data_IF_672857089007
#
_entry.id   IF_672857089007
#
_cell.length_a   1.000
_cell.length_b   1.000
_cell.length_c   1.000
_cell.angle_alpha   90.00
_cell.angle_beta   90.00
_cell.angle_gamma   90.00
#
_symmetry.space_group_name_H-M   'P 1'
#
loop_
_entity.id
_entity.type
_entity.pdbx_description
1 polymer ?
#
# COMPACT_ATOMS: atom_id res chain seq x y z
N UNK A 1 -11.83 12.77 7.21
CA UNK A 1 -11.96 14.09 7.81
C UNK A 1 -10.88 14.93 8.02
N UNK A 2 -9.98 15.38 6.73
CA UNK A 2 -9.12 16.71 6.14
C UNK A 2 -8.33 17.04 7.70
N UNK A 3 -7.94 16.12 8.27
CA UNK A 3 -7.19 16.83 9.58
C UNK A 3 -7.79 17.08 11.05
N UNK A 4 -9.36 16.66 10.94
CA UNK A 4 -10.04 16.69 12.15
C UNK A 4 -10.32 15.44 12.64
N UNK A 5 -9.91 15.66 13.82
CA UNK A 5 -11.03 14.13 14.55
C UNK A 5 -11.17 14.38 15.84
N UNK A 6 -12.80 13.63 15.76
CA UNK A 6 -13.84 14.37 17.03
C UNK A 6 -14.17 15.70 17.52
N UNK A 7 -13.84 16.18 16.07
CA UNK A 7 -14.20 17.88 16.32
C UNK A 7 -12.65 18.63 16.77
N UNK A 8 -11.28 17.83 16.87
CA UNK A 8 -10.35 18.55 17.37
C UNK A 8 -9.78 18.46 16.21
N UNK A 9 -8.66 19.63 15.48
CA UNK A 9 -8.21 19.75 14.27
C UNK A 9 -6.62 19.55 14.91
N UNK A 10 -6.32 18.39 13.94
CA UNK A 10 -4.81 18.27 14.67
C UNK A 10 -4.10 18.45 13.19
N UNK A 11 -4.51 18.68 11.84
CA UNK A 11 -3.37 19.10 11.32
C UNK A 11 -4.37 19.99 10.00
N UNK A 12 -3.52 20.90 9.57
CA UNK A 12 -4.23 21.61 8.43
C UNK A 12 -4.69 20.73 7.16
N UNK A 13 -5.73 21.09 6.52
CA UNK A 13 -6.44 20.00 5.43
C UNK A 13 -4.96 20.48 4.47
N UNK A 14 -4.59 21.82 4.39
CA UNK A 14 -3.23 21.75 3.35
C UNK A 14 -2.34 20.87 3.80
N UNK A 15 -1.88 20.45 5.05
CA UNK A 15 -1.48 19.85 5.25
C UNK A 15 -1.25 18.24 4.85
N UNK A 16 -2.63 17.65 5.19
CA UNK A 16 -2.99 16.39 4.60
C UNK A 16 -3.18 16.17 3.04
N UNK A 17 -3.49 17.49 2.91
CA UNK A 17 -3.41 17.59 1.23
C UNK A 17 -1.79 17.34 0.68
N UNK A 18 -0.85 17.86 1.05
CA UNK A 18 0.59 17.82 0.87
C UNK A 18 1.06 16.66 1.15
N UNK A 19 0.30 15.99 2.05
CA UNK A 19 1.42 14.28 2.69
C UNK A 19 1.18 13.38 1.82
N UNK A 20 -0.66 13.40 0.98
CA UNK A 20 -1.00 12.85 0.21
C UNK A 20 -0.96 12.65 -1.40
N UNK A 21 -0.29 13.87 -1.91
CA UNK A 21 0.15 14.40 -2.84
C UNK A 21 1.78 13.93 -3.83
N UNK A 22 1.78 13.19 -4.46
CA UNK A 22 2.78 12.30 -4.96
C UNK A 22 3.84 13.42 -5.66
N UNK A 23 5.26 12.89 -5.16
CA UNK A 23 6.01 14.06 -5.14
C UNK A 23 7.09 13.03 -5.82
N UNK A 24 7.03 12.24 -6.61
CA UNK A 24 7.72 11.18 -7.04
C UNK A 24 8.13 11.59 -8.32
N UNK A 25 9.36 12.19 -8.92
CA UNK A 25 9.46 11.97 -10.57
C UNK A 25 9.50 11.12 -11.09
N UNK A 26 8.89 10.97 -12.60
CA UNK A 26 9.23 9.51 -13.37
C UNK A 26 10.26 8.86 -13.35
N UNK A 27 11.46 9.40 -13.26
CA UNK A 27 12.79 8.94 -13.18
C UNK A 27 12.83 8.36 -11.62
N UNK A 28 12.52 8.64 -10.64
CA UNK A 28 12.63 7.67 -9.29
C UNK A 28 11.52 6.80 -9.33
N UNK A 29 10.55 6.89 -9.91
CA UNK A 29 9.52 5.70 -10.57
C UNK A 29 10.01 4.40 -11.24
N UNK A 30 11.12 4.28 -12.13
CA UNK A 30 11.43 3.69 -13.06
C UNK A 30 12.82 3.00 -11.85
N UNK A 31 12.96 2.80 -10.47
CA UNK A 31 13.65 2.06 -9.95
C UNK A 31 12.76 1.31 -9.02
N UNK A 32 13.06 0.30 -8.56
CA UNK A 32 12.50 -0.90 -8.22
C UNK A 32 13.05 -0.03 -6.12
N UNK A 33 12.23 -0.22 -5.55
CA UNK A 33 11.95 -0.43 -4.15
C UNK A 33 12.09 -1.53 -3.28
N UNK A 34 13.21 -1.67 -2.54
CA UNK A 34 13.39 -3.06 -1.65
C UNK A 34 13.31 -4.04 -2.74
N UNK A 35 14.08 -4.03 -4.41
CA UNK A 35 13.53 -5.09 -5.22
C UNK A 35 12.50 -5.25 -6.05
N UNK A 36 11.18 -4.83 -5.34
CA UNK A 36 9.89 -4.47 -6.17
C UNK A 36 9.52 -3.70 -6.71
N UNK A 37 8.79 -3.77 -7.88
CA UNK A 37 8.41 -2.25 -8.70
C UNK A 37 7.18 -1.81 -7.67
N UNK A 38 7.57 -1.17 -7.30
CA UNK A 38 6.67 -0.69 -6.25
C UNK A 38 5.77 0.80 -6.24
N UNK A 39 6.22 1.38 -7.27
CA UNK A 39 5.42 2.71 -7.51
C UNK A 39 4.73 2.14 -8.73
N UNK A 40 4.89 1.09 -9.24
CA UNK A 40 3.49 0.80 -10.12
C UNK A 40 2.14 1.68 -9.76
N UNK A 41 1.86 2.27 -10.43
CA UNK A 41 0.55 2.69 -9.86
C UNK A 41 0.76 3.55 -8.91
N UNK A 42 1.58 4.06 -8.40
CA UNK A 42 1.75 4.36 -7.14
C UNK A 42 2.78 5.97 -7.45
N UNK A 43 2.47 6.71 -6.13
CA UNK A 43 3.32 7.83 -5.68
C UNK A 43 3.94 7.56 -3.96
N UNK A 44 4.64 8.61 -3.98
CA UNK A 44 4.56 8.87 -2.83
C UNK A 44 4.91 10.39 -2.01
N UNK A 45 3.81 10.71 -1.01
CA UNK A 45 3.45 11.83 -0.52
C UNK A 45 4.71 12.62 0.70
N UNK A 46 4.00 12.92 1.77
CA UNK A 46 5.16 12.79 2.77
C UNK A 46 4.68 11.36 3.96
N UNK A 47 6.06 10.94 3.65
CA UNK A 47 6.04 9.53 4.57
C UNK A 47 5.07 8.35 4.75
N UNK A 48 4.21 8.43 3.25
CA UNK A 48 3.24 7.33 2.65
C UNK A 48 2.84 7.85 1.24
N UNK A 49 2.66 5.93 0.78
CA UNK A 49 2.73 6.12 -0.55
C UNK A 49 0.95 6.39 -1.25
N UNK A 50 0.84 6.49 -2.08
CA UNK A 50 -0.30 7.02 -2.58
C UNK A 50 -0.52 6.49 -4.26
N UNK A 51 -1.86 5.71 -4.20
CA UNK A 51 -2.18 5.41 -5.50
C UNK A 51 -3.06 6.49 -6.31
N UNK A 52 -1.84 6.84 -7.52
CA UNK A 52 -2.19 6.96 -9.16
C UNK A 52 -2.86 6.79 -10.00
N UNK A 53 -2.66 5.69 -9.96
CA UNK A 53 -3.46 4.57 -10.89
C UNK A 53 -3.95 3.34 -10.24
N UNK A 54 -5.04 3.46 -10.36
CA UNK A 54 -5.02 1.83 -9.48
C UNK A 54 -5.52 0.72 -10.53
N UNK A 55 -5.75 0.96 -11.79
CA UNK A 55 -5.80 -0.20 -12.43
C UNK A 55 -4.18 -0.66 -12.70
N UNK A 56 -3.52 0.02 -12.51
CA UNK A 56 -1.74 -0.04 -12.39
C UNK A 56 -1.45 -0.84 -10.89
N UNK A 57 -1.87 -0.44 -9.62
CA UNK A 57 -1.30 -0.64 -8.84
C UNK A 57 -1.91 -1.83 -8.02
N UNK A 58 -3.34 -2.49 -8.24
CA UNK A 58 -4.25 -3.41 -7.90
C UNK A 58 -3.77 -4.48 -7.79
N UNK A 59 -3.30 -5.20 -9.05
CA UNK A 59 -2.13 -6.45 -9.45
C UNK A 59 -1.38 -6.67 -8.19
N UNK A 60 -0.62 -5.74 -7.66
CA UNK A 60 0.57 -5.75 -6.74
C UNK A 60 0.20 -5.38 -5.62
N UNK A 61 -0.87 -4.58 -5.02
CA UNK A 61 -0.97 -4.86 -3.53
C UNK A 61 -2.46 -4.76 -3.45
N UNK A 62 -3.57 -5.44 -4.27
CA UNK A 62 -4.91 -5.51 -4.37
C UNK A 62 -5.61 -3.53 -4.56
N UNK A 63 -6.72 -3.60 -4.39
CA UNK A 63 -7.81 -2.71 -4.87
C UNK A 63 -7.30 -1.05 -3.60
N UNK A 64 -8.13 -0.20 -4.13
CA UNK A 64 -7.77 0.86 -3.49
C UNK A 64 -8.06 1.88 -4.74
N UNK A 65 -8.95 2.98 -4.62
CA UNK A 65 -9.07 3.75 -5.37
C UNK A 65 -7.98 4.84 -5.34
N UNK A 66 -8.39 5.48 -6.59
CA UNK A 66 -7.43 6.91 -6.54
C UNK A 66 -7.33 7.87 -5.48
N UNK A 67 -5.89 7.77 -5.20
CA UNK A 67 -5.79 8.24 -3.95
C UNK A 67 -5.62 7.60 -2.60
N UNK A 68 -6.32 6.60 -2.40
CA UNK A 68 -5.22 5.97 -1.53
C UNK A 68 -4.21 5.80 -1.27
N UNK A 69 -4.52 6.02 0.68
CA UNK A 69 -2.97 5.94 0.40
C UNK A 69 -2.68 4.83 1.87
N UNK A 70 -1.00 4.18 1.86
CA UNK A 70 -0.72 3.03 2.48
C UNK A 70 0.86 3.53 2.85
N UNK A 71 1.03 2.09 3.95
CA UNK A 71 2.70 1.71 3.59
C UNK A 71 3.02 0.43 4.71
N UNK A 72 3.78 -0.38 3.74
CA UNK A 72 4.47 -1.32 4.21
C UNK A 72 4.79 -1.74 5.43
N UNK A 73 5.34 -2.03 6.63
CA UNK A 73 6.07 -2.24 7.78
C UNK A 73 6.77 -3.49 7.40
N UNK A 74 7.94 -3.37 7.72
CA UNK A 74 9.41 -4.26 7.46
C UNK A 74 8.75 -6.15 8.00
N UNK A 75 8.06 -6.11 8.54
CA UNK A 75 7.71 -7.42 9.59
C UNK A 75 6.57 -7.49 8.47
N UNK A 76 5.92 -7.24 7.07
CA UNK A 76 4.81 -8.21 6.57
C UNK A 76 3.42 -7.26 6.41
N UNK A 77 3.51 -6.20 7.69
CA UNK A 77 2.78 -5.87 8.20
C UNK A 77 1.85 -4.49 7.13
N UNK A 78 0.78 -4.08 7.22
CA UNK A 78 -0.03 -3.32 6.10
C UNK A 78 -0.76 -2.31 6.76
N UNK A 79 -0.77 -1.23 6.21
CA UNK A 79 -2.36 -0.36 6.62
C UNK A 79 -2.37 0.33 5.27
N UNK A 80 -3.48 0.85 4.92
CA UNK A 80 -4.20 1.62 3.97
C UNK A 80 -5.48 2.25 4.18
N UNK A 81 -5.34 3.19 3.89
CA UNK A 81 -6.84 4.15 4.36
C UNK A 81 -7.38 4.71 2.82
N UNK A 82 -8.32 4.55 2.13
CA UNK A 82 -9.15 4.79 1.22
C UNK A 82 -10.10 5.57 1.01
N UNK A 83 -9.65 7.33 1.06
CA UNK A 83 -11.47 7.89 1.40
C UNK A 83 -11.89 7.99 0.47
N UNK A 84 -12.16 7.61 -0.74
CA UNK A 84 -13.51 6.94 -1.89
C UNK A 84 -14.32 6.11 -1.49
N UNK A 85 -13.82 5.18 -0.72
CA UNK A 85 -14.96 3.71 0.08
C UNK A 85 -15.05 3.67 1.16
N UNK A 86 -14.59 5.01 1.95
CA UNK A 86 -14.10 5.39 3.96
C UNK A 86 -13.82 4.34 4.38
N UNK A 87 -12.76 3.56 3.95
CA UNK A 87 -12.33 2.40 4.47
C UNK A 87 -10.63 2.54 4.91
N UNK A 88 -10.51 2.00 6.18
CA UNK A 88 -9.49 1.38 7.02
C UNK A 88 -8.85 0.15 6.83
N UNK A 89 -7.98 -0.26 6.06
CA UNK A 89 -7.34 -1.69 6.37
C UNK A 89 -6.13 -1.53 7.47
N UNK A 90 -6.25 -2.73 8.76
CA UNK A 90 -5.11 -2.78 8.63
C UNK A 90 -4.87 -4.42 8.76
N UNK A 91 -3.61 -4.89 8.47
CA UNK A 91 -3.26 -6.11 7.90
C UNK A 91 -2.18 -6.30 9.35
N UNK A 92 -1.88 -6.89 10.06
CA UNK A 92 -1.39 -6.70 11.19
C UNK A 92 -0.68 -8.65 11.39
N UNK A 93 0.96 -8.59 10.98
CA UNK A 93 1.37 -10.00 11.05
C UNK A 93 3.01 -9.78 11.46
N UNK A 94 3.36 -10.63 11.81
CA UNK A 94 5.18 -10.90 12.26
C UNK A 94 5.45 -11.94 11.48
N UNK A 95 5.89 -11.31 9.96
CA UNK A 95 7.04 -12.14 9.10
C UNK A 95 7.87 -11.16 7.78
N UNK A 96 9.28 -11.62 8.95
CA UNK A 96 9.89 -10.73 7.86
C UNK A 96 10.25 -11.37 6.43
N UNK A 97 9.90 -11.04 5.55
CA UNK A 97 10.54 -11.13 4.13
C UNK A 97 12.10 -11.34 3.96
N UNK A 98 12.55 -12.29 3.54
CA UNK A 98 14.02 -12.27 3.12
C UNK A 98 13.69 -11.00 1.96
N UNK A 99 14.45 -9.72 1.35
CA UNK A 99 14.31 -9.29 0.72
C UNK A 99 16.05 -9.55 0.01
N UNK A 100 16.77 -10.35 0.61
CA UNK A 100 18.22 -10.88 -0.27
C UNK A 100 17.53 -12.06 -1.46
N UNK A 101 16.44 -12.70 -0.98
CA UNK A 101 16.85 -13.69 -2.00
C UNK A 101 16.06 -13.74 -2.94
N UNK A 102 16.57 -14.28 -4.42
CA UNK A 102 15.50 -13.82 -5.49
C UNK A 102 13.82 -14.59 -5.26
N UNK A 103 12.88 -13.82 -5.34
CA UNK A 103 11.36 -13.43 -4.84
C UNK A 103 11.14 -15.07 -5.44
N UNK A 104 11.67 -15.49 -6.79
CA UNK A 104 11.04 -16.85 -7.62
C UNK A 104 11.72 -17.83 -7.02
N UNK A 105 13.21 -17.75 -6.47
CA UNK A 105 14.00 -18.72 -6.23
C UNK A 105 12.86 -19.12 -4.47
N UNK A 106 12.61 -18.07 -3.81
CA UNK A 106 12.64 -18.51 -2.50
C UNK A 106 11.14 -18.87 -2.85
N UNK A 107 10.08 -18.86 -3.45
CA UNK A 107 9.01 -19.38 -3.48
C UNK A 107 8.96 -20.89 -4.40
N UNK A 108 9.87 -20.86 -5.35
CA UNK A 108 9.53 -22.22 -5.74
C UNK A 108 10.20 -24.06 -4.78
N UNK A 109 10.81 -23.59 -4.00
CA UNK A 109 10.53 -24.77 -3.03
C UNK A 109 9.93 -24.80 -2.07
N UNK A 110 9.17 -23.43 -1.08
CA UNK A 110 8.74 -23.42 -0.21
C UNK A 110 6.97 -22.85 -0.44
N UNK A 111 5.93 -23.40 -0.95
CA UNK A 111 4.89 -22.97 -0.91
C UNK A 111 3.89 -22.55 0.18
N UNK A 112 4.72 -22.24 1.63
CA UNK A 112 4.04 -21.90 2.48
C UNK A 112 4.60 -19.85 2.38
N UNK A 113 5.67 -19.59 1.89
CA UNK A 113 6.52 -18.40 1.71
C UNK A 113 5.54 -18.12 0.90
N UNK A 114 5.36 -18.53 -0.80
CA UNK A 114 4.33 -18.50 -1.76
C UNK A 114 3.17 -17.27 -1.27
N UNK A 115 2.45 -18.43 -0.40
CA UNK A 115 0.76 -17.68 0.38
C UNK A 115 1.23 -16.77 0.93
N UNK A 116 2.32 -16.30 2.22
CA UNK A 116 2.96 -15.59 2.61
C UNK A 116 3.15 -14.25 2.13
N UNK A 117 3.67 -13.85 0.95
CA UNK A 117 3.90 -13.18 -0.03
C UNK A 117 2.85 -12.62 -0.76
N UNK A 118 1.53 -13.68 -0.55
CA UNK A 118 0.52 -13.02 -1.51
C UNK A 118 -0.86 -12.52 -0.73
N UNK A 119 -0.63 -12.83 0.71
CA UNK A 119 -1.67 -13.10 2.18
C UNK A 119 -2.10 -11.23 2.06
N UNK A 120 -1.16 -10.33 1.78
CA UNK A 120 -1.62 -9.15 2.58
C UNK A 120 -2.44 -8.35 0.95
N UNK A 121 -2.15 -8.94 -0.60
CA UNK A 121 -3.33 -8.44 -1.53
C UNK A 121 -4.30 -9.20 -1.68
N UNK A 122 -4.19 -10.36 -1.19
CA UNK A 122 -5.75 -11.21 -0.81
C UNK A 122 -6.02 -10.70 -0.04
N UNK A 123 -5.57 -10.52 1.28
CA UNK A 123 -6.56 -10.14 2.31
C UNK A 123 -7.17 -8.84 1.74
N UNK A 124 -6.77 -7.43 1.42
CA UNK A 124 -7.24 -6.44 0.34
C UNK A 124 -8.41 -6.80 0.09
N UNK A 125 -8.49 -7.64 -1.26
CA UNK A 125 -9.33 -8.01 -2.22
C UNK A 125 -10.15 -8.60 -1.79
N UNK A 126 -10.09 -9.50 -0.96
CA UNK A 126 -11.11 -10.05 -0.29
C UNK A 126 -12.23 -9.49 0.96
N UNK A 127 -11.32 -8.44 1.32
CA UNK A 127 -12.44 -7.33 1.88
C UNK A 127 -13.09 -6.73 1.31
N UNK A 128 -12.46 -5.43 0.03
CA UNK A 128 -13.13 -4.97 -0.88
C UNK A 128 -14.40 -5.64 -1.27
N UNK A 129 -14.02 -6.89 -1.90
CA UNK A 129 -15.45 -7.74 -2.59
C UNK A 129 -16.49 -7.82 -1.41
N UNK A 130 -15.92 -8.81 -0.21
CA UNK A 130 -16.89 -8.69 0.96
C UNK A 130 -17.64 -7.26 1.42
N UNK A 131 -17.12 -6.08 1.36
CA UNK A 131 -17.74 -4.84 1.19
C UNK A 131 -18.65 -4.44 0.09
N UNK A 132 -19.03 -5.37 -1.29
CA UNK A 132 -19.45 -4.81 -2.19
C UNK A 132 -18.56 -3.81 -3.24
N UNK A 133 -17.15 -3.31 -2.81
CA UNK A 133 -16.51 -2.32 -3.38
C UNK A 133 -15.09 -2.55 -4.28
#
# INVERSE_FOLDING_TARGET
>A
GDGTIDGVRVLSPESVRLMRTDRLSDEHKRHNFLGAPFWVGRGFGLNLSVVTDPVQSTPLFGPGGLGTFSWPGAYGTWWQADPGADLILLYLIQHCPDLSVNAAAAVAGNPGLAKLRTAQPRFVRRTYRALGL
#
